data_IF_507105458759
#
_entry.id   IF_507105458759
#
_cell.length_a   1.000
_cell.length_b   1.000
_cell.length_c   1.000
_cell.angle_alpha   90.00
_cell.angle_beta   90.00
_cell.angle_gamma   90.00
#
_symmetry.space_group_name_H-M   'P 1'
#
loop_
_entity.id
_entity.type
_entity.pdbx_description
1 polymer ?
#
# COMPACT_ATOMS: atom_id res chain seq x y z
N UNK A 1 -17.57 3.98 -32.40
CA UNK A 1 -17.32 5.35 -32.00
C UNK A 1 -15.76 5.52 -30.23
N UNK A 2 -14.45 5.19 -31.30
CA UNK A 2 -13.67 5.52 -30.40
C UNK A 2 -14.01 6.67 -28.85
N UNK A 3 -14.45 6.11 -27.58
CA UNK A 3 -14.46 6.68 -26.92
C UNK A 3 -13.05 7.42 -25.63
N UNK A 4 -12.79 9.25 -26.33
CA UNK A 4 -11.28 9.32 -26.13
C UNK A 4 -12.03 9.31 -24.64
N UNK A 5 -10.62 8.88 -24.07
CA UNK A 5 -10.33 8.79 -22.30
C UNK A 5 -9.94 9.55 -21.94
N UNK A 6 -10.73 10.32 -21.27
CA UNK A 6 -10.96 11.96 -20.67
C UNK A 6 -9.51 12.13 -19.89
N UNK A 7 -9.01 11.28 -19.11
CA UNK A 7 -7.79 10.89 -17.85
C UNK A 7 -6.59 11.37 -18.68
N UNK A 8 -6.56 11.33 -20.30
CA UNK A 8 -4.94 11.50 -20.75
C UNK A 8 -4.74 12.78 -21.35
N UNK A 9 -5.61 13.70 -20.65
CA UNK A 9 -5.44 15.21 -21.29
C UNK A 9 -5.10 16.04 -19.75
N UNK A 10 -4.69 15.38 -18.89
CA UNK A 10 -4.06 16.73 -17.89
C UNK A 10 -2.65 17.29 -18.32
N UNK A 11 -2.27 17.99 -18.96
CA UNK A 11 -0.76 17.99 -19.75
C UNK A 11 0.18 18.97 -18.62
N UNK A 12 -0.34 18.66 -17.41
CA UNK A 12 0.30 19.57 -16.26
C UNK A 12 0.21 18.47 -14.75
N UNK A 13 0.84 17.59 -14.48
CA UNK A 13 0.91 16.63 -13.52
C UNK A 13 1.14 17.52 -12.59
N UNK A 14 2.75 18.02 -12.48
CA UNK A 14 2.88 18.69 -11.65
C UNK A 14 2.23 19.64 -10.70
N UNK A 15 1.87 20.56 -11.87
CA UNK A 15 0.41 21.51 -11.51
C UNK A 15 -0.91 20.66 -10.66
N UNK A 16 -1.13 19.89 -11.41
CA UNK A 16 -2.10 19.07 -10.08
C UNK A 16 -1.75 18.63 -8.79
N UNK A 17 -0.27 17.80 -9.00
CA UNK A 17 0.11 17.58 -7.58
C UNK A 17 0.37 18.57 -6.38
N UNK A 18 0.78 20.02 -7.44
CA UNK A 18 0.81 20.72 -5.97
C UNK A 18 -0.53 21.08 -5.57
N UNK A 19 -1.83 21.41 -6.47
CA UNK A 19 -2.81 21.55 -6.05
C UNK A 19 -3.64 21.09 -4.97
N UNK A 20 -3.36 19.77 -5.39
CA UNK A 20 -3.65 18.46 -4.44
C UNK A 20 -3.12 18.62 -2.83
N UNK A 21 -2.32 18.67 -3.21
CA UNK A 21 -1.17 18.84 -1.52
C UNK A 21 -1.71 20.29 -1.03
N UNK A 22 -2.22 21.25 -1.98
CA UNK A 22 -2.37 22.62 -0.83
C UNK A 22 -4.01 22.42 -0.75
N UNK A 23 -4.76 21.28 -1.09
CA UNK A 23 -6.40 21.84 -0.83
C UNK A 23 -6.17 19.95 0.45
N UNK A 24 -5.72 19.26 0.85
CA UNK A 24 -5.63 17.82 1.36
C UNK A 24 -5.40 18.60 2.89
N UNK A 25 -5.24 17.84 3.73
CA UNK A 25 -4.98 17.82 5.02
C UNK A 25 -2.98 17.47 4.78
N UNK A 26 -2.35 18.66 5.78
CA UNK A 26 -1.21 18.23 5.70
C UNK A 26 -0.67 17.03 6.40
N UNK A 27 0.23 16.46 5.94
CA UNK A 27 1.05 15.31 6.32
C UNK A 27 1.74 15.36 7.07
N UNK A 28 2.09 16.25 8.16
CA UNK A 28 2.61 16.85 9.36
C UNK A 28 4.57 16.86 9.16
N UNK A 29 4.93 17.45 10.10
CA UNK A 29 6.60 17.81 9.98
C UNK A 29 6.85 16.24 10.04
N UNK A 30 6.99 15.24 10.42
CA UNK A 30 7.63 14.22 10.96
C UNK A 30 7.37 13.23 9.84
N UNK A 31 6.22 13.42 9.02
CA UNK A 31 5.90 12.35 7.75
C UNK A 31 6.86 12.89 5.93
N UNK A 32 6.61 14.31 6.21
CA UNK A 32 7.58 15.09 5.38
C UNK A 32 8.78 14.88 5.37
N UNK A 33 9.74 15.10 6.92
CA UNK A 33 10.88 14.72 7.07
C UNK A 33 11.21 13.40 6.28
N UNK A 34 10.57 12.56 6.70
CA UNK A 34 10.82 10.94 6.49
C UNK A 34 10.72 10.85 5.09
N UNK A 35 9.78 11.30 4.40
CA UNK A 35 9.26 11.21 2.69
C UNK A 35 10.83 12.04 2.15
N UNK A 36 11.35 13.39 2.83
CA UNK A 36 12.31 13.96 2.41
C UNK A 36 13.66 12.82 3.05
N UNK A 37 13.70 12.57 3.77
CA UNK A 37 15.04 11.68 3.70
C UNK A 37 15.23 10.28 2.90
N UNK A 38 13.58 9.68 3.06
CA UNK A 38 13.64 8.44 1.70
C UNK A 38 14.03 8.67 0.77
N UNK A 39 13.77 9.93 0.06
CA UNK A 39 14.25 10.70 -1.57
C UNK A 39 15.79 10.62 -1.43
N UNK A 40 16.63 11.21 -0.19
CA UNK A 40 17.59 11.87 -0.05
C UNK A 40 19.04 9.96 0.06
N UNK A 41 18.60 9.93 0.79
CA UNK A 41 19.47 8.59 1.40
C UNK A 41 18.89 7.14 0.77
N UNK A 42 17.60 6.79 -0.21
CA UNK A 42 17.61 5.62 -0.56
C UNK A 42 17.66 5.66 -2.09
N UNK A 43 18.01 4.62 -2.68
CA UNK A 43 18.04 4.57 -4.24
C UNK A 43 16.77 5.03 -5.14
N UNK A 44 15.22 4.53 -4.24
CA UNK A 44 13.97 4.37 -4.37
C UNK A 44 13.63 4.90 -3.96
N UNK A 45 13.15 6.08 -3.90
CA UNK A 45 12.63 7.31 -3.10
C UNK A 45 11.19 7.34 -3.31
N UNK A 46 11.25 7.21 -5.05
CA UNK A 46 9.96 7.09 -5.30
C UNK A 46 8.69 6.21 -4.71
N UNK A 47 9.17 5.22 -4.44
CA UNK A 47 8.80 3.74 -3.97
C UNK A 47 7.69 4.57 -2.51
N UNK A 48 8.15 5.29 -1.66
CA UNK A 48 7.46 5.58 -0.97
C UNK A 48 6.09 6.21 -1.30
N UNK A 49 4.52 6.16 -0.47
CA UNK A 49 3.61 6.55 -0.82
C UNK A 49 3.00 7.56 -1.14
N UNK A 50 4.19 8.46 -0.14
CA UNK A 50 3.90 10.16 -0.04
C UNK A 50 2.62 10.56 0.37
N UNK A 51 2.53 11.61 0.37
CA UNK A 51 1.44 12.88 0.81
C UNK A 51 -0.15 12.33 0.87
N UNK A 52 -0.68 12.58 -0.60
CA UNK A 52 -1.98 11.93 -1.31
C UNK A 52 -2.34 10.58 -0.43
N UNK A 53 -1.32 9.52 -0.69
CA UNK A 53 -1.76 8.60 -0.93
C UNK A 53 -1.48 8.03 0.68
N UNK A 54 -0.71 8.86 1.86
CA UNK A 54 -0.53 8.34 3.18
C UNK A 54 -1.86 8.97 3.93
N UNK A 55 -2.65 10.29 3.55
CA UNK A 55 -3.58 10.35 3.90
C UNK A 55 -4.81 9.70 3.86
N UNK A 56 -4.96 9.61 2.45
CA UNK A 56 -6.21 8.27 1.95
C UNK A 56 -6.09 6.98 2.69
N UNK A 57 -4.58 6.47 3.06
CA UNK A 57 -4.29 5.25 4.38
C UNK A 57 -4.66 5.66 5.27
N UNK A 58 -4.80 7.14 6.13
CA UNK A 58 -4.72 6.95 6.99
C UNK A 58 -6.65 7.20 7.10
N UNK A 59 -7.38 8.39 6.37
CA UNK A 59 -8.83 8.35 6.46
C UNK A 59 -9.17 6.46 5.97
N UNK A 60 -8.76 5.23 5.34
CA UNK A 60 -9.58 4.28 5.22
C UNK A 60 -9.31 3.59 6.27
N UNK A 61 -8.33 3.45 7.21
CA UNK A 61 -8.23 2.82 8.44
C UNK A 61 -9.16 3.56 9.49
N UNK A 62 -9.42 5.14 9.63
CA UNK A 62 -10.32 5.51 10.41
C UNK A 62 -12.04 5.23 9.80
N UNK A 63 -11.98 4.83 9.14
CA UNK A 63 -13.70 4.48 7.98
C UNK A 63 -13.64 3.33 8.66
N UNK A 64 -12.51 1.86 8.35
CA UNK A 64 -12.52 0.40 8.43
C UNK A 64 -12.81 0.45 9.95
N UNK A 65 -11.76 1.14 10.56
CA UNK A 65 -11.60 0.86 12.30
C UNK A 65 -11.43 -0.51 12.37
N UNK A 66 -9.98 -0.48 11.91
CA UNK A 66 -9.60 -2.00 12.34
C UNK A 66 -8.96 -1.75 13.80
N UNK A 67 -8.62 -3.29 14.02
CA UNK A 67 -8.01 -3.33 15.08
C UNK A 67 -6.34 -3.81 14.94
N UNK A 68 -6.69 -4.84 13.90
CA UNK A 68 -5.25 -5.64 13.16
C UNK A 68 -5.07 -5.00 12.30
N UNK A 69 -4.30 -4.40 11.71
CA UNK A 69 -3.89 -3.97 10.32
C UNK A 69 -2.57 -4.74 10.04
N UNK A 70 -2.15 -5.83 8.85
CA UNK A 70 -1.28 -5.90 8.03
C UNK A 70 -0.65 -6.04 7.27
N UNK A 71 0.28 -5.38 7.01
CA UNK A 71 1.29 -4.22 5.69
C UNK A 71 2.40 -5.18 5.20
N UNK A 72 2.34 -5.40 3.65
CA UNK A 72 3.61 -6.65 3.27
C UNK A 72 4.53 -5.63 2.68
N UNK A 73 5.38 -5.21 2.80
CA UNK A 73 6.52 -4.16 2.24
C UNK A 73 6.65 -3.07 2.95
N UNK A 74 7.50 -2.77 4.02
CA UNK A 74 7.65 -1.50 4.99
C UNK A 74 8.50 -0.78 4.33
N UNK A 75 9.19 -0.78 3.36
CA UNK A 75 10.45 -0.10 3.07
C UNK A 75 10.83 1.16 4.27
N UNK A 76 10.78 2.42 3.87
CA UNK A 76 10.79 3.46 4.75
C UNK A 76 9.89 3.59 6.28
N UNK A 77 8.28 2.77 5.78
CA UNK A 77 8.04 3.12 7.13
C UNK A 77 6.97 3.84 7.14
N UNK A 78 7.26 4.87 6.17
CA UNK A 78 6.23 5.83 5.51
C UNK A 78 4.12 5.77 5.73
N UNK A 79 4.39 4.64 5.07
CA UNK A 79 2.81 3.79 4.67
C UNK A 79 2.22 3.31 6.21
N UNK A 80 3.11 2.58 6.72
CA UNK A 80 3.14 2.30 7.71
C UNK A 80 2.76 3.46 9.08
N UNK A 81 3.87 4.51 9.48
CA UNK A 81 3.08 5.45 10.42
C UNK A 81 1.45 6.47 10.24
N UNK A 82 1.24 6.47 8.23
CA UNK A 82 0.27 6.68 7.74
C UNK A 82 -1.14 6.32 8.61
N UNK A 83 -0.87 5.02 8.30
CA UNK A 83 -1.68 3.61 8.84
C UNK A 83 -1.85 3.87 10.84
N UNK A 84 -1.00 3.52 10.99
CA UNK A 84 -0.82 3.58 12.27
C UNK A 84 -1.90 5.09 13.12
N UNK A 85 -1.75 6.06 12.68
CA UNK A 85 -1.89 7.55 12.96
C UNK A 85 -3.41 7.44 12.99
N UNK A 86 -4.22 6.46 11.73
CA UNK A 86 -5.40 6.11 11.55
C UNK A 86 -6.15 5.77 12.75
N UNK A 87 -5.40 4.49 13.18
CA UNK A 87 -5.46 3.35 14.20
C UNK A 87 -6.45 4.11 15.94
N UNK A 88 -7.42 3.34 15.97
CA UNK A 88 -8.19 3.84 17.84
C UNK A 88 -6.67 3.20 18.87
N UNK A 89 -7.32 3.55 20.05
CA UNK A 89 -6.94 2.95 20.73
C UNK A 89 -6.70 1.63 21.15
N UNK A 90 -5.61 0.89 21.26
CA UNK A 90 -5.37 -0.79 21.55
C UNK A 90 -5.41 -1.48 20.01
N UNK A 91 -5.83 -0.36 18.76
CA UNK A 91 -5.71 -0.96 17.55
C UNK A 91 -4.13 -1.24 17.54
N UNK A 92 -3.27 -2.38 16.21
CA UNK A 92 -1.88 -2.33 16.02
C UNK A 92 -1.88 -2.73 14.35
N UNK A 93 -0.93 -2.46 14.17
CA UNK A 93 -0.03 -2.58 12.67
C UNK A 93 1.42 -3.22 12.76
N UNK A 94 0.99 -4.84 12.01
CA UNK A 94 2.34 -5.22 11.96
C UNK A 94 2.26 -5.62 10.70
N UNK A 95 3.81 -4.60 10.59
CA UNK A 95 4.47 -4.68 8.75
C UNK A 95 5.56 -5.16 8.84
N UNK A 96 5.75 -6.28 7.55
CA UNK A 96 6.97 -6.56 7.57
C UNK A 96 7.38 -6.29 5.95
N UNK A 97 8.92 -6.21 6.32
CA UNK A 97 10.02 -6.09 5.14
C UNK A 97 10.94 -7.28 4.56
N UNK A 98 11.47 -7.91 3.68
CA UNK A 98 12.17 -8.73 3.35
C UNK A 98 13.26 -8.40 2.90
N UNK A 99 14.03 -6.98 2.82
CA UNK A 99 14.67 -6.35 2.29
C UNK A 99 15.66 -6.24 4.09
N UNK A 100 16.25 -6.43 4.58
CA UNK A 100 17.03 -6.43 5.54
C UNK A 100 18.13 -5.05 5.57
N UNK A 101 18.65 -4.72 4.54
CA UNK A 101 19.56 -3.44 3.98
C UNK A 101 18.49 -2.34 4.51
N UNK A 102 17.50 -2.10 4.51
CA UNK A 102 16.89 -1.29 4.80
C UNK A 102 16.41 -1.06 6.64
N UNK A 103 16.96 -2.35 7.54
CA UNK A 103 16.97 -1.55 8.58
C UNK A 103 17.38 -0.47 9.70
N UNK A 104 18.56 -0.03 9.32
CA UNK A 104 19.59 1.06 9.64
C UNK A 104 18.84 2.35 9.38
N UNK A 105 17.98 2.33 8.15
CA UNK A 105 17.50 3.37 7.71
C UNK A 105 16.11 3.79 8.59
N UNK A 106 15.01 2.52 8.47
CA UNK A 106 13.40 2.26 8.62
C UNK A 106 13.26 2.36 10.10
N UNK A 107 14.32 0.93 11.23
CA UNK A 107 13.94 0.82 12.34
C UNK A 107 13.62 2.45 13.17
N UNK A 108 14.74 3.47 13.00
CA UNK A 108 14.73 4.69 13.96
C UNK A 108 13.84 5.24 13.24
N UNK A 109 13.14 5.46 12.26
CA UNK A 109 11.99 6.09 12.15
C UNK A 109 10.84 6.35 12.46
N UNK A 110 10.38 4.56 12.52
CA UNK A 110 9.51 3.94 12.85
C UNK A 110 9.37 4.28 14.54
N UNK A 111 10.50 3.47 15.48
CA UNK A 111 10.58 3.99 16.51
C UNK A 111 10.35 5.49 17.24
N UNK A 112 11.04 6.38 16.02
CA UNK A 112 11.02 7.96 16.39
C UNK A 112 9.87 8.70 16.52
N UNK A 113 8.81 7.79 15.57
CA UNK A 113 7.11 8.27 15.53
C UNK A 113 6.48 8.58 16.51
N UNK A 114 5.47 9.29 16.37
CA UNK A 114 4.34 9.93 17.50
C UNK A 114 3.91 8.46 17.83
N UNK A 115 3.54 7.74 17.09
CA UNK A 115 2.69 6.29 16.99
C UNK A 115 3.48 5.19 16.80
N UNK A 116 4.96 5.14 17.68
CA UNK A 116 6.12 3.92 17.46
C UNK A 116 5.18 2.69 18.36
N UNK A 117 4.44 3.01 19.23
CA UNK A 117 3.91 1.92 20.30
C UNK A 117 2.46 0.95 19.50
N UNK A 118 2.06 1.63 18.04
CA UNK A 118 1.00 1.07 17.67
C UNK A 118 1.74 0.23 16.29
N UNK A 119 2.75 0.34 16.00
CA UNK A 119 3.90 -0.55 15.18
C UNK A 119 4.74 -1.31 15.57
N UNK A 120 4.47 -2.83 14.79
CA UNK A 120 5.24 -3.92 15.31
C UNK A 120 5.90 -4.02 14.06
N UNK A 121 7.11 -3.75 14.04
CA UNK A 121 8.08 -3.68 12.66
C UNK A 121 9.02 -5.28 12.50
N UNK A 122 8.67 -5.83 11.80
CA UNK A 122 9.32 -7.15 11.29
C UNK A 122 10.26 -7.38 10.10
N UNK A 123 11.27 -8.26 10.25
CA UNK A 123 11.70 -8.74 8.71
C UNK A 123 11.29 -10.49 8.51
N UNK A 124 11.04 -10.23 7.24
CA UNK A 124 10.93 -11.76 6.69
C UNK A 124 9.49 -11.59 5.70
N UNK A 125 9.20 -12.41 4.86
CA UNK A 125 7.95 -12.55 4.12
C UNK A 125 6.64 -12.71 5.06
N UNK A 126 6.32 -11.60 4.51
CA UNK A 126 4.52 -11.21 5.29
C UNK A 126 4.08 -12.61 4.84
N UNK A 127 3.77 -12.97 3.59
CA UNK A 127 3.22 -13.72 3.43
C UNK A 127 3.05 -15.36 4.23
N UNK A 128 4.53 -15.29 4.45
CA UNK A 128 4.77 -16.61 5.72
C UNK A 128 4.85 -16.49 6.76
N UNK A 129 5.21 -15.50 7.30
CA UNK A 129 5.10 -15.25 8.93
C UNK A 129 3.96 -14.75 9.51
N UNK A 130 3.06 -13.53 8.72
CA UNK A 130 1.65 -13.96 9.30
C UNK A 130 0.95 -14.38 9.84
N UNK A 131 1.15 -15.63 8.63
CA UNK A 131 -0.02 -16.88 9.50
C UNK A 131 0.32 -17.03 10.84
N UNK A 132 1.50 -17.50 10.73
CA UNK A 132 2.28 -18.05 12.27
C UNK A 132 1.94 -16.83 13.44
N UNK A 133 1.80 -15.76 13.28
CA UNK A 133 1.21 -14.75 14.30
C UNK A 133 0.02 -14.87 15.29
N UNK A 134 -0.96 -16.11 14.14
CA UNK A 134 -2.41 -16.63 14.80
C UNK A 134 -3.38 -15.68 15.13
N UNK A 135 -2.93 -14.29 14.44
CA UNK A 135 -3.99 -12.59 14.34
C UNK A 135 -4.83 -13.16 13.50
N UNK A 136 -6.09 -12.73 13.35
CA UNK A 136 -7.15 -12.43 13.02
C UNK A 136 -6.78 -11.00 12.19
N UNK A 137 -6.97 -10.48 10.74
CA UNK A 137 -6.79 -9.23 10.32
C UNK A 137 -8.10 -8.23 9.76
N UNK A 138 -7.85 -7.41 10.33
CA UNK A 138 -8.98 -6.59 9.51
C UNK A 138 -8.87 -6.32 8.07
N UNK A 139 -7.91 -5.52 7.91
CA UNK A 139 -7.09 -5.14 7.40
C UNK A 139 -5.74 -5.20 6.52
N UNK A 140 -5.54 -5.58 5.50
CA UNK A 140 -4.09 -5.12 4.91
C UNK A 140 -3.99 -4.40 3.94
N UNK A 141 -2.46 -4.37 3.85
CA UNK A 141 -1.94 -3.08 2.83
C UNK A 141 -1.21 -3.81 1.63
N UNK A 142 -1.05 -4.25 1.02
CA UNK A 142 -0.09 -4.85 0.06
C UNK A 142 0.65 -4.12 -0.91
N UNK A 143 2.06 -4.09 -0.65
CA UNK A 143 3.35 -3.24 -1.44
C UNK A 143 3.79 -3.95 -1.47
N UNK A 144 4.51 -5.08 -2.07
CA UNK A 144 5.42 -6.12 -2.02
C UNK A 144 6.00 -5.99 -3.66
N UNK A 145 6.46 -7.34 -3.64
CA UNK A 145 6.93 -7.59 -5.11
C UNK A 145 5.67 -8.48 -6.09
N UNK A 146 5.70 -7.42 -7.20
CA UNK A 146 4.27 -7.46 -7.47
C UNK A 146 4.16 -8.41 -9.21
N UNK A 147 5.20 -9.30 -8.48
CA UNK A 147 5.26 -10.69 -9.49
C UNK A 147 4.63 -11.70 -9.15
N UNK A 148 4.57 -11.18 -7.21
CA UNK A 148 3.82 -12.91 -6.40
C UNK A 148 2.72 -12.04 -5.79
N UNK A 149 1.89 -10.90 -6.15
CA UNK A 149 0.99 -10.73 -5.74
C UNK A 149 -0.35 -11.67 -5.45
N UNK A 150 -0.50 -12.51 -6.88
CA UNK A 150 -1.17 -13.50 -6.37
C UNK A 150 -1.33 -15.07 -5.40
N UNK A 151 -0.15 -14.96 -5.24
CA UNK A 151 0.55 -15.99 -4.59
C UNK A 151 0.11 -15.33 -2.72
N UNK A 152 0.85 -14.04 -2.52
CA UNK A 152 0.41 -13.19 -1.46
C UNK A 152 -0.96 -13.24 -0.75
N UNK A 153 -1.35 -12.56 -1.97
CA UNK A 153 -3.01 -12.53 -1.74
C UNK A 153 -4.17 -14.14 -1.26
N UNK A 154 -3.64 -14.38 -1.83
CA UNK A 154 -3.81 -16.08 -1.77
C UNK A 154 -3.52 -16.94 -0.26
N UNK A 155 -2.58 -16.78 0.03
CA UNK A 155 -1.59 -16.92 1.67
C UNK A 155 -2.25 -15.66 2.75
N UNK A 156 -2.84 -14.32 2.01
CA UNK A 156 -3.09 -13.57 3.03
C UNK A 156 -4.90 -13.50 3.49
N UNK A 157 -5.32 -13.56 2.05
CA UNK A 157 -6.68 -14.11 2.21
C UNK A 157 -7.46 -14.97 3.64
N UNK A 158 -7.23 -16.00 3.72
CA UNK A 158 -7.82 -16.70 4.73
C UNK A 158 -7.54 -16.06 6.32
N UNK A 159 -6.15 -15.06 6.47
CA UNK A 159 -6.04 -14.86 7.91
C UNK A 159 -6.91 -13.27 7.51
N UNK A 160 -7.28 -12.94 6.55
CA UNK A 160 -8.37 -11.89 6.49
C UNK A 160 -9.59 -12.06 7.01
N UNK A 161 -10.33 -11.29 8.07
CA UNK A 161 -11.82 -11.84 8.79
C UNK A 161 -12.70 -11.70 7.39
N UNK A 162 -13.83 -12.39 7.54
CA UNK A 162 -14.87 -11.83 6.82
C UNK A 162 -15.51 -10.59 7.20
N UNK A 163 -16.03 -9.59 5.74
CA UNK A 163 -16.16 -8.23 6.02
C UNK A 163 -14.80 -7.64 6.77
N UNK A 164 -13.58 -8.11 6.37
CA UNK A 164 -12.14 -7.15 6.33
C UNK A 164 -11.62 -7.08 5.07
N UNK A 165 -10.58 -6.10 5.16
CA UNK A 165 -10.26 -5.34 3.83
C UNK A 165 -8.79 -5.78 2.87
N UNK A 166 -8.46 -5.71 2.05
CA UNK A 166 -7.17 -5.97 1.80
C UNK A 166 -7.08 -4.68 0.27
N UNK A 167 -6.33 -4.03 0.76
CA UNK A 167 -5.66 -2.57 -0.12
C UNK A 167 -3.96 -3.15 -0.97
N UNK A 168 -4.32 -3.65 -2.15
CA UNK A 168 -3.34 -4.19 -3.36
C UNK A 168 -2.78 -2.04 -3.93
N UNK A 169 -1.69 -2.11 -3.63
CA UNK A 169 -0.98 -1.07 -4.39
C UNK A 169 -0.33 -1.35 -5.64
N UNK A 170 -0.37 -0.27 -6.64
CA UNK A 170 0.22 -0.43 -7.84
C UNK A 170 -0.24 -1.22 -8.55
N UNK A 171 -1.44 -1.49 -8.80
CA UNK A 171 -2.49 -2.96 -9.66
C UNK A 171 -2.81 -1.92 -11.03
N UNK A 172 -2.45 -0.66 -11.13
CA UNK A 172 -2.27 0.12 -13.02
C UNK A 172 -1.40 -0.42 -13.13
N UNK A 173 -0.03 0.04 -12.58
CA UNK A 173 1.16 -0.39 -12.36
C UNK A 173 1.48 0.80 -13.96
N UNK A 174 1.55 2.27 -13.36
CA UNK A 174 1.59 2.82 -14.50
C UNK A 174 1.15 3.15 -15.56
N UNK A 175 -0.21 2.17 -16.14
CA UNK A 175 -0.56 1.71 -16.68
C UNK A 175 -0.34 0.91 -17.92
N UNK A 176 0.61 0.37 -17.76
CA UNK A 176 1.75 -0.75 -18.34
C UNK A 176 0.76 -2.63 -18.37
N UNK A 177 -0.08 -1.98 -17.40
CA UNK A 177 -1.31 -3.11 -17.07
C UNK A 177 -2.02 -3.22 -18.87
N UNK A 178 -1.97 -2.50 -19.69
CA UNK A 178 -3.05 -1.88 -20.93
C UNK A 178 -2.12 -1.80 -22.06
N UNK A 179 -0.98 -1.65 -21.82
CA UNK A 179 0.17 -1.51 -22.64
C UNK A 179 0.84 -2.15 -23.08
N UNK A 180 0.92 -3.51 -24.30
CA UNK A 180 1.81 -4.00 -25.19
C UNK A 180 3.19 -4.33 -25.06
N UNK A 181 3.28 -2.88 -25.09
CA UNK A 181 5.34 -2.73 -25.27
C UNK A 181 5.49 -3.60 -23.83
N UNK A 182 4.63 -3.60 -22.43
CA UNK A 182 5.14 -4.10 -21.41
C UNK A 182 5.11 -5.65 -21.45
N UNK A 183 4.86 -5.96 -22.35
CA UNK A 183 4.03 -7.94 -22.29
C UNK A 183 5.15 -8.75 -21.85
N UNK A 184 6.52 -8.31 -21.74
CA UNK A 184 7.81 -9.04 -21.48
C UNK A 184 8.17 -8.26 -20.28
N UNK A 185 7.43 -7.14 -19.33
CA UNK A 185 7.54 -7.20 -18.30
C UNK A 185 7.22 -8.03 -16.75
N UNK A 186 8.32 -8.60 -16.03
CA UNK A 186 7.81 -9.72 -15.10
C UNK A 186 6.89 -8.59 -14.04
N UNK A 187 6.96 -7.65 -14.00
CA UNK A 187 6.12 -6.94 -13.17
C UNK A 187 4.33 -6.59 -13.50
N UNK A 188 4.74 -6.59 -14.81
CA UNK A 188 3.21 -6.36 -15.39
C UNK A 188 2.59 -7.52 -15.64
N UNK A 189 3.33 -8.46 -15.72
CA UNK A 189 2.69 -9.97 -16.00
C UNK A 189 1.97 -10.59 -14.34
N UNK A 190 2.74 -9.86 -13.43
CA UNK A 190 2.38 -10.32 -12.31
C UNK A 190 1.09 -9.87 -11.90
N UNK A 191 1.14 -8.40 -12.03
CA UNK A 191 0.07 -7.38 -12.08
C UNK A 191 -0.89 -8.04 -12.42
N UNK A 192 -1.16 -8.49 -13.96
CA UNK A 192 -2.21 -8.36 -14.71
C UNK A 192 -2.48 -10.09 -14.29
N UNK A 193 -2.06 -11.10 -13.97
CA UNK A 193 -2.50 -12.07 -13.47
C UNK A 193 -3.33 -12.12 -12.29
N UNK A 194 -2.45 -10.86 -11.31
CA UNK A 194 -3.00 -10.61 -9.58
C UNK A 194 -5.10 -10.41 -10.46
N UNK A 195 -4.63 -9.06 -11.33
CA UNK A 195 -5.99 -8.56 -11.58
C UNK A 195 -7.34 -9.69 -12.44
N UNK A 196 -6.44 -10.50 -13.21
CA UNK A 196 -7.33 -11.11 -13.83
C UNK A 196 -7.69 -12.34 -13.06
N UNK A 197 -7.11 -12.81 -11.64
CA UNK A 197 -7.46 -13.63 -10.65
C UNK A 197 -8.25 -13.32 -9.89
N UNK A 198 -8.35 -12.12 -9.41
CA UNK A 198 -9.53 -11.16 -8.06
C UNK A 198 -10.51 -11.12 -9.11
N UNK A 199 -10.44 -10.58 -10.40
CA UNK A 199 -11.80 -10.31 -11.33
C UNK A 199 -12.16 -11.43 -11.14
N UNK A 200 -12.55 -12.76 -11.23
CA UNK A 200 -13.23 -13.91 -11.16
C UNK A 200 -13.32 -14.71 -9.70
N UNK A 201 -12.66 -14.23 -8.54
CA UNK A 201 -13.02 -14.47 -7.51
C UNK A 201 -14.20 -14.09 -6.64
N UNK A 202 -15.02 -15.14 -6.51
CA UNK A 202 -16.24 -15.12 -5.74
C UNK A 202 -16.17 -14.80 -4.24
N UNK A 203 -15.18 -14.78 -3.43
CA UNK A 203 -15.04 -14.81 -2.16
C UNK A 203 -15.10 -13.46 -1.77
N UNK A 204 -14.95 -12.26 -2.33
CA UNK A 204 -14.53 -11.29 -2.49
C UNK A 204 -15.60 -10.10 -3.62
N UNK A 205 -15.37 -8.85 -2.67
CA UNK A 205 -16.07 -7.78 -3.80
C UNK A 205 -14.68 -7.23 -4.00
N UNK A 206 -14.87 -6.25 -4.71
CA UNK A 206 -13.49 -5.40 -5.39
C UNK A 206 -13.57 -4.20 -6.32
N UNK A 207 -12.91 -2.98 -6.39
CA UNK A 207 -12.92 -1.64 -6.48
C UNK A 207 -11.68 -1.52 -7.40
N UNK A 208 -10.96 -1.05 -8.49
CA UNK A 208 -9.86 -0.64 -8.90
C UNK A 208 -10.12 1.12 -8.66
N UNK A 209 -9.40 2.11 -8.37
CA UNK A 209 -9.15 3.12 -8.09
C UNK A 209 -8.02 3.71 -9.06
N UNK A 210 -7.87 4.51 -10.19
CA UNK A 210 -6.91 5.25 -11.10
C UNK A 210 -6.20 6.16 -9.76
N UNK A 211 -5.53 5.53 -8.71
CA UNK A 211 -4.89 6.52 -7.81
C UNK A 211 -3.60 6.39 -8.33
N UNK A 212 -2.72 7.23 -8.51
CA UNK A 212 -1.00 6.69 -8.62
C UNK A 212 -1.42 6.10 -9.71
N UNK A 213 -0.78 4.80 -9.54
CA UNK A 213 -0.19 3.90 -10.39
C UNK A 213 -1.59 2.77 -9.70
N UNK A 214 -2.36 3.11 -9.50
CA UNK A 214 -3.72 2.49 -8.98
C UNK A 214 -3.73 1.40 -8.00
N UNK A 215 -4.96 1.93 -7.20
CA UNK A 215 -5.13 1.38 -5.58
C UNK A 215 -6.41 0.20 -5.90
N UNK A 216 -6.26 -0.87 -5.41
CA UNK A 216 -7.48 -2.03 -5.51
C UNK A 216 -7.87 -1.85 -4.11
N UNK A 217 -9.15 -1.83 -3.90
CA UNK A 217 -10.01 -2.00 -2.79
C UNK A 217 -10.46 -3.21 -2.71
N UNK A 218 -9.98 -4.39 -1.51
CA UNK A 218 -11.25 -5.64 -1.91
C UNK A 218 -11.47 -6.10 -0.33
N UNK A 219 -12.79 -6.27 -0.18
CA UNK A 219 -13.33 -6.81 0.89
C UNK A 219 -13.88 -8.08 0.64
N UNK A 220 -13.08 -8.92 1.71
CA UNK A 220 -13.86 -10.34 1.55
C UNK A 220 -15.51 -10.40 2.01
N UNK A 221 -16.26 -11.54 1.39
CA UNK A 221 -17.37 -11.50 2.17
C UNK A 221 -17.19 -12.47 3.16
#
# INVERSE_FOLDING_TARGET
MPTTNTYTSLTDEAGCDAYLASHIDPEGDYLYRLYRATNIHTIHGRMASGHLQGRLLKMLVQMIRPKNILEVGTFSGYSAICMAEGLEEGGKLYTFEINDEMEDFTRPWIEGSPVADKIDFRFGDAAEEAPKLGIQFDMAFVDGDKRNYTEVYEKLLPIIRPGGYVLADNTLWDWHVIDPAYDHDQQTIGIRRFNDFIAKDDRIEKVILPLRDGLTLIRKK
#
